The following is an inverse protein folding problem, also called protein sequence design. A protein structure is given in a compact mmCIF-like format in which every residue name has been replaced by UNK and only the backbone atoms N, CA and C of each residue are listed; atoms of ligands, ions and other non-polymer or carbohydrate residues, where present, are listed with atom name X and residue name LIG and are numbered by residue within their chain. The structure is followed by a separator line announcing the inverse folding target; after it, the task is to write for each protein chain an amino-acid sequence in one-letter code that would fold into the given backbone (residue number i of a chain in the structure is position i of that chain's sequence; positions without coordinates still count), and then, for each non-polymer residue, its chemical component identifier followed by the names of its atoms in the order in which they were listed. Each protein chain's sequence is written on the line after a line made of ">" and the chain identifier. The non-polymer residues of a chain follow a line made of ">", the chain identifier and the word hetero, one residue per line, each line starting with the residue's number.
data_IF_335432940303
#
_entry.id   IF_335432940303
#
_cell.length_a   1.000
_cell.length_b   1.000
_cell.length_c   1.000
_cell.angle_alpha   90.00
_cell.angle_beta   90.00
_cell.angle_gamma   90.00
#
_symmetry.space_group_name_H-M   'P 1'
#
loop_
_entity.id
_entity.type
_entity.pdbx_description
1 polymer ?
#
# COMPACT_ATOMS: atom_id res chain seq x y z
N UNK A 1 47.22 1.42 0.02
CA UNK A 1 46.02 0.75 -0.44
C UNK A 1 45.01 0.45 0.45
N UNK A 2 44.43 1.43 1.01
CA UNK A 2 43.93 0.83 2.68
C UNK A 2 41.99 0.25 1.79
N UNK A 3 42.18 -0.28 2.27
CA UNK A 3 40.78 -1.49 1.90
C UNK A 3 39.80 -0.87 2.75
N UNK A 4 38.63 0.05 1.98
CA UNK A 4 37.63 0.49 2.61
C UNK A 4 37.01 -1.20 3.31
N UNK A 5 36.91 -0.88 4.62
CA UNK A 5 36.41 -1.86 5.54
C UNK A 5 34.62 -1.85 4.77
N UNK A 6 34.08 -2.76 4.06
CA UNK A 6 32.92 -2.42 4.31
C UNK A 6 32.14 -2.58 5.29
N UNK A 7 31.19 -1.47 5.27
CA UNK A 7 30.68 -1.58 6.67
C UNK A 7 29.03 -2.59 6.94
N UNK A 8 29.61 -3.43 7.50
CA UNK A 8 28.61 -5.19 7.43
C UNK A 8 27.14 -4.56 8.03
N UNK A 9 27.30 -3.59 9.24
CA UNK A 9 25.94 -2.82 9.94
C UNK A 9 25.14 -1.81 9.33
N UNK A 10 25.30 -1.07 8.09
CA UNK A 10 25.09 -0.97 7.09
C UNK A 10 24.26 -1.73 6.18
N UNK A 11 25.15 -3.09 5.65
CA UNK A 11 24.06 -3.71 4.69
C UNK A 11 23.34 -4.58 5.39
N UNK A 12 23.37 -5.25 7.07
CA UNK A 12 21.80 -5.86 7.60
C UNK A 12 20.65 -4.77 7.60
N UNK A 13 20.86 -3.25 7.96
CA UNK A 13 20.21 -2.73 8.05
C UNK A 13 19.30 -2.42 6.60
N UNK A 14 20.11 -2.28 5.27
CA UNK A 14 19.39 -2.11 4.25
C UNK A 14 18.25 -3.50 4.04
N UNK A 15 19.09 -4.68 4.42
CA UNK A 15 18.54 -6.14 4.29
C UNK A 15 17.40 -5.94 4.95
N UNK A 16 16.76 -5.89 6.46
CA UNK A 16 16.05 -5.43 7.08
C UNK A 16 14.92 -4.46 6.45
N UNK A 17 15.38 -2.90 5.77
CA UNK A 17 14.37 -2.27 5.14
C UNK A 17 13.27 -3.32 4.01
N UNK A 18 14.51 -3.82 3.10
CA UNK A 18 14.02 -4.85 1.91
C UNK A 18 12.92 -5.97 2.84
N UNK A 19 13.37 -6.66 3.38
CA UNK A 19 12.05 -7.40 4.23
C UNK A 19 10.87 -7.00 5.11
N UNK A 20 11.11 -5.68 5.08
CA UNK A 20 9.80 -4.80 6.11
C UNK A 20 9.09 -4.48 4.46
N UNK A 21 9.84 -4.12 3.65
CA UNK A 21 9.14 -3.46 2.43
C UNK A 21 8.17 -4.74 1.26
N UNK A 22 8.91 -6.11 1.44
CA UNK A 22 8.33 -7.29 0.87
C UNK A 22 7.17 -7.15 1.80
N UNK A 23 7.48 -7.43 3.60
CA UNK A 23 5.95 -8.15 4.34
C UNK A 23 5.22 -6.56 3.83
N UNK A 24 5.54 -5.43 4.14
CA UNK A 24 4.06 -4.53 3.61
C UNK A 24 3.46 -4.45 2.13
N UNK A 25 4.67 -5.28 1.10
CA UNK A 25 3.95 -5.50 0.09
C UNK A 25 2.75 -6.83 -0.07
N UNK A 26 3.07 -7.67 0.91
CA UNK A 26 2.57 -8.71 1.05
C UNK A 26 1.31 -8.13 1.79
N UNK A 27 0.95 -7.30 3.01
CA UNK A 27 0.02 -6.93 3.27
C UNK A 27 -1.28 -6.15 2.27
N UNK A 28 -0.64 -5.52 1.62
CA UNK A 28 -1.90 -5.00 0.73
C UNK A 28 -2.55 -6.04 -0.55
N UNK A 29 -0.95 -6.95 -0.72
CA UNK A 29 -1.05 -7.87 -2.13
C UNK A 29 -2.10 -9.06 -1.69
N UNK A 30 -2.42 -9.31 0.21
CA UNK A 30 -3.23 -10.31 0.63
C UNK A 30 -4.57 -9.56 0.60
N UNK A 31 -4.42 -8.21 1.30
CA UNK A 31 -6.21 -7.80 1.17
C UNK A 31 -6.41 -7.46 -0.31
N UNK A 32 -6.00 -7.72 -1.33
CA UNK A 32 -6.96 -7.46 -2.81
C UNK A 32 -6.93 -9.05 -3.53
N UNK A 33 -6.29 -9.98 -2.64
CA UNK A 33 -6.61 -11.27 -2.77
C UNK A 33 -7.91 -11.57 -2.25
N UNK A 34 -7.92 -11.25 -0.49
CA UNK A 34 -8.81 -11.99 0.24
C UNK A 34 -9.95 -11.05 -0.21
N UNK A 35 -10.42 -9.59 -0.58
CA UNK A 35 -11.13 -9.03 -1.42
C UNK A 35 -11.86 -9.19 -2.75
N UNK A 36 -10.87 -9.89 -3.79
CA UNK A 36 -11.25 -10.64 -4.91
C UNK A 36 -11.63 -11.68 -4.86
N UNK A 37 -11.47 -12.66 -3.81
CA UNK A 37 -12.02 -14.39 -3.84
C UNK A 37 -12.82 -14.30 -2.82
N UNK A 38 -12.41 -13.51 -1.77
CA UNK A 38 -13.65 -14.02 -0.50
C UNK A 38 -13.50 -14.87 0.54
N UNK A 39 -11.74 -15.11 0.82
CA UNK A 39 -11.03 -15.74 1.61
C UNK A 39 -11.25 -16.27 3.15
N UNK A 40 -12.32 -15.48 3.42
CA UNK A 40 -12.79 -15.71 4.73
C UNK A 40 -11.98 -15.17 5.86
N UNK A 41 -11.05 -14.04 5.71
CA UNK A 41 -10.45 -13.20 6.51
C UNK A 41 -11.44 -11.91 6.91
N UNK A 42 -10.96 -10.77 6.34
CA UNK A 42 -11.52 -9.35 6.22
C UNK A 42 -12.99 -9.61 5.19
N UNK A 43 -13.36 -10.59 4.56
CA UNK A 43 -13.76 -10.90 3.17
C UNK A 43 -14.53 -12.35 3.48
N UNK A 44 -15.80 -12.23 3.94
CA UNK A 44 -16.75 -13.35 4.26
C UNK A 44 -16.25 -14.66 2.88
N UNK A 45 -16.68 -15.81 2.93
CA UNK A 45 -17.15 -16.50 1.69
C UNK A 45 -18.40 -16.36 1.34
N UNK A 46 -18.54 -15.91 -0.02
CA UNK A 46 -19.51 -15.40 -0.66
C UNK A 46 -19.30 -14.04 -1.16
N UNK A 47 -18.48 -13.04 -0.58
CA UNK A 47 -18.66 -11.65 -0.31
C UNK A 47 -17.86 -11.31 -1.12
N UNK A 48 -17.38 -11.76 -1.79
CA UNK A 48 -16.25 -11.55 -2.68
C UNK A 48 -16.41 -10.48 -3.93
N UNK A 49 -15.35 -9.53 -4.19
CA UNK A 49 -15.43 -8.92 -5.51
C UNK A 49 -16.13 -9.57 -6.94
N UNK A 50 -15.48 -10.82 -6.97
CA UNK A 50 -15.62 -11.74 -8.11
C UNK A 50 -17.11 -11.84 -8.63
N UNK A 51 -17.73 -12.01 -6.94
CA UNK A 51 -19.26 -12.48 -7.01
C UNK A 51 -20.25 -10.86 -6.78
N UNK A 52 -19.44 -10.03 -7.52
CA UNK A 52 -20.34 -8.67 -7.56
C UNK A 52 -20.41 -7.93 -6.14
N UNK A 53 -20.15 -8.30 -5.27
CA UNK A 53 -19.80 -7.60 -3.79
C UNK A 53 -18.71 -6.68 -4.11
N UNK A 54 -19.48 -4.93 -3.80
CA UNK A 54 -18.31 -3.75 -3.60
C UNK A 54 -17.31 -4.46 -2.25
N UNK A 55 -16.06 -4.18 -2.62
CA UNK A 55 -15.04 -4.19 -1.86
C UNK A 55 -15.25 -3.27 -0.84
N UNK A 56 -15.10 -1.99 -1.31
CA UNK A 56 -15.58 -1.08 -0.20
C UNK A 56 -16.20 -0.15 0.51
N UNK A 57 -17.74 -1.16 0.01
CA UNK A 57 -18.90 -0.39 0.95
C UNK A 57 -19.22 -1.21 2.20
N UNK A 58 -18.22 -2.03 2.46
CA UNK A 58 -18.29 -2.61 4.19
C UNK A 58 -17.64 -1.45 5.28
N UNK A 59 -16.53 -0.55 4.05
CA UNK A 59 -15.43 0.08 5.28
C UNK A 59 -16.57 1.18 5.11
N UNK A 60 -16.47 1.64 4.49
CA UNK A 60 -17.14 3.06 3.98
C UNK A 60 -18.42 3.43 4.40
N UNK A 61 -19.38 2.10 4.69
CA UNK A 61 -20.86 2.40 5.52
C UNK A 61 -20.47 2.15 6.79
N UNK A 62 -19.18 0.95 7.54
CA UNK A 62 -19.08 0.70 8.93
C UNK A 62 -17.92 0.85 9.65
N UNK A 63 -17.19 0.60 8.78
CA UNK A 63 -15.70 1.32 9.23
C UNK A 63 -15.22 2.45 9.35
N UNK A 64 -16.06 3.37 8.61
CA UNK A 64 -15.86 5.00 8.51
C UNK A 64 -16.14 5.20 10.48
N UNK A 65 -15.69 6.07 11.28
CA UNK A 65 -15.63 6.91 12.51
C UNK A 65 -17.00 7.67 12.43
N UNK A 66 -18.19 7.54 13.25
CA UNK A 66 -18.93 8.07 12.62
C UNK A 66 -19.43 9.61 13.09
N UNK A 67 -18.07 10.27 13.98
CA UNK A 67 -17.93 11.03 14.39
C UNK A 67 -16.72 11.84 13.56
N UNK A 68 -16.30 11.17 12.73
CA UNK A 68 -15.57 11.99 11.73
C UNK A 68 -16.32 13.03 10.71
N UNK A 69 -15.57 14.36 10.90
CA UNK A 69 -15.94 15.28 10.24
C UNK A 69 -16.05 15.21 8.78
N UNK A 70 -15.90 14.11 8.33
CA UNK A 70 -15.47 13.20 6.52
C UNK A 70 -16.73 11.97 6.69
N UNK A 71 -17.59 11.78 7.99
CA UNK A 71 -18.16 10.65 8.01
C UNK A 71 -19.19 10.63 6.38
N UNK A 72 -20.00 11.67 6.55
CA UNK A 72 -20.69 11.57 5.25
C UNK A 72 -19.99 11.55 3.82
N UNK A 73 -18.98 12.43 3.82
CA UNK A 73 -18.80 11.85 2.61
C UNK A 73 -17.94 10.69 2.06
N UNK A 74 -17.23 9.68 2.98
CA UNK A 74 -17.16 8.68 2.55
C UNK A 74 -18.27 7.34 2.41
N UNK A 75 -18.88 7.80 3.71
CA UNK A 75 -20.58 6.85 3.64
C UNK A 75 -20.94 7.40 1.97
N UNK A 76 -21.09 8.39 1.76
CA UNK A 76 -21.53 8.60 0.14
C UNK A 76 -21.01 7.71 -1.32
N UNK A 77 -19.92 7.42 -0.54
CA UNK A 77 -19.08 6.93 -2.15
C UNK A 77 -19.18 5.36 -1.65
N UNK A 78 -19.67 5.01 -0.77
CA UNK A 78 -20.56 3.40 -0.57
C UNK A 78 -21.01 2.72 -1.89
N UNK A 79 -20.37 1.71 -2.33
CA UNK A 79 -21.37 1.17 -3.56
C UNK A 79 -20.59 2.11 -4.88
N UNK A 80 -19.56 3.19 -5.03
CA UNK A 80 -19.01 3.71 -6.33
C UNK A 80 -18.54 2.72 -7.00
N UNK A 81 -18.59 1.92 -7.76
CA UNK A 81 -18.01 1.33 -8.89
C UNK A 81 -16.71 1.82 -9.13
N UNK A 82 -16.67 3.06 -9.35
CA UNK A 82 -14.83 3.64 -9.74
C UNK A 82 -14.39 3.80 -8.40
N UNK A 83 -14.63 3.75 -7.26
CA UNK A 83 -14.03 3.61 -5.94
C UNK A 83 -13.52 2.75 -5.64
N UNK A 84 -14.36 1.05 -5.87
CA UNK A 84 -14.34 0.02 -5.98
C UNK A 84 -12.80 -0.22 -6.58
N UNK A 85 -13.14 0.20 -7.76
CA UNK A 85 -11.67 -0.29 -8.98
C UNK A 85 -10.36 0.32 -8.70
N UNK A 86 -10.06 1.69 -8.13
CA UNK A 86 -9.29 2.59 -7.78
C UNK A 86 -8.93 2.14 -6.60
N UNK A 87 -9.94 1.36 -5.84
CA UNK A 87 -9.13 0.97 -4.56
C UNK A 87 -8.22 -0.70 -4.71
N UNK A 88 -9.10 -1.56 -5.60
CA UNK A 88 -8.66 -2.56 -5.62
C UNK A 88 -7.09 -2.59 -6.38
N UNK A 89 -7.00 -1.59 -7.79
CA UNK A 89 -6.09 -1.65 -8.27
C UNK A 89 -4.84 -0.81 -7.63
N UNK A 90 -5.25 0.31 -6.42
CA UNK A 90 -4.46 0.43 -5.73
C UNK A 90 -3.61 -0.39 -4.91
N UNK A 91 -4.73 -1.59 -4.12
CA UNK A 91 -3.68 -2.29 -2.92
C UNK A 91 -3.04 -3.68 -4.81
N UNK A 92 -3.60 -3.96 -5.46
CA UNK A 92 -2.62 -4.50 -6.07
C UNK A 92 -1.50 -4.08 -7.01
N UNK A 93 -1.45 -2.78 -7.49
CA UNK A 93 -0.53 -2.04 -7.16
C UNK A 93 0.92 -1.69 -6.43
N UNK A 94 0.19 -1.24 -5.35
CA UNK A 94 1.04 -1.22 -4.37
C UNK A 94 1.61 -2.31 -3.94
N UNK A 95 0.77 -3.87 -3.49
CA UNK A 95 1.79 -5.49 -3.67
C UNK A 95 2.75 -5.50 -4.43
N UNK A 96 2.04 -6.14 -5.71
CA UNK A 96 3.49 -6.11 -6.87
C UNK A 96 4.49 -4.90 -6.47
N UNK A 97 4.28 -3.71 -7.15
CA UNK A 97 5.39 -2.69 -7.02
C UNK A 97 6.52 -2.91 -5.43
N UNK A 98 5.65 -2.92 -4.44
CA UNK A 98 6.35 -3.69 -3.18
C UNK A 98 7.42 -4.55 -3.29
N UNK A 99 6.78 -5.76 -3.61
CA UNK A 99 7.20 -6.85 -3.46
C UNK A 99 8.28 -7.25 -4.47
N UNK A 100 8.29 -6.75 -5.77
CA UNK A 100 9.00 -6.57 -6.88
C UNK A 100 10.24 -5.77 -6.56
N UNK A 101 9.61 -4.51 -6.12
CA UNK A 101 11.25 -3.50 -5.75
C UNK A 101 10.63 -2.61 -7.16
N UNK A 102 9.96 -2.45 -7.64
CA UNK A 102 9.72 -1.50 -9.26
C UNK A 102 8.90 -0.58 -9.01
N UNK A 103 9.07 0.94 -9.83
CA UNK A 103 7.67 1.39 -9.36
C UNK A 103 7.77 2.06 -7.86
N UNK A 104 8.73 2.25 -6.99
CA UNK A 104 8.54 2.42 -5.43
C UNK A 104 8.07 3.78 -5.33
N UNK A 105 8.35 4.83 -6.37
CA UNK A 105 7.65 6.12 -6.07
C UNK A 105 6.72 6.30 -6.45
N UNK A 106 6.16 6.02 -7.72
CA UNK A 106 5.06 6.04 -7.97
C UNK A 106 3.69 4.81 -7.02
N UNK A 107 4.61 4.05 -6.34
CA UNK A 107 3.96 3.47 -4.97
C UNK A 107 3.65 4.31 -3.89
N UNK A 108 4.92 5.24 -3.78
CA UNK A 108 5.13 5.93 -2.34
C UNK A 108 4.12 6.85 -2.51
N UNK A 109 3.71 7.67 -3.82
CA UNK A 109 2.74 8.84 -3.96
C UNK A 109 1.50 8.36 -3.39
N UNK A 110 1.17 7.21 -4.73
CA UNK A 110 -0.43 6.24 -5.05
C UNK A 110 -0.85 5.94 -3.13
N UNK A 111 0.15 4.98 -2.39
CA UNK A 111 -0.13 4.35 -1.16
C UNK A 111 -0.12 5.56 0.10
N UNK A 112 0.40 6.37 -0.08
CA UNK A 112 0.33 7.80 1.06
C UNK A 112 -0.73 8.29 0.80
N UNK A 113 -1.59 8.97 -0.35
CA UNK A 113 -2.64 9.39 -0.62
C UNK A 113 -3.83 8.33 -0.27
N UNK A 114 -3.54 7.17 -0.19
CA UNK A 114 -4.23 5.75 0.20
C UNK A 114 -5.03 5.82 1.79
N UNK A 115 -3.34 6.00 1.95
CA UNK A 115 -3.49 5.34 3.61
C UNK A 115 -4.01 7.06 4.41
N UNK A 116 -3.58 7.66 3.47
CA UNK A 116 -3.99 9.06 4.59
C UNK A 116 -5.65 8.89 4.10
N UNK A 117 -6.46 9.01 3.33
CA UNK A 117 -7.36 9.13 3.41
C UNK A 117 -7.88 7.57 4.18
N UNK A 118 -7.65 6.84 4.44
CA UNK A 118 -8.32 5.15 5.66
C UNK A 118 -8.23 6.03 6.68
N UNK A 119 -6.75 6.65 6.98
CA UNK A 119 -6.74 7.34 8.36
C UNK A 119 -7.73 8.41 8.46
N UNK A 120 -8.35 9.64 7.59
CA UNK A 120 -9.15 10.61 7.78
C UNK A 120 -10.34 10.35 8.45
N UNK A 121 -10.35 8.57 7.48
CA UNK A 121 -11.39 7.53 7.72
C UNK A 121 -12.25 7.69 9.30
N UNK A 122 -10.93 7.26 9.69
CA UNK A 122 -10.89 6.37 11.46
C UNK A 122 -11.28 8.26 12.67
N UNK A 123 -11.13 9.02 12.12
CA UNK A 123 -10.74 10.08 13.11
C UNK A 123 -12.19 10.56 13.44
N UNK A 124 -12.29 10.99 15.06
CA UNK A 124 -10.77 10.99 15.77
C UNK A 124 -10.31 9.30 16.12
N UNK A 125 -9.30 8.96 16.10
CA UNK A 125 -8.67 7.84 16.88
C UNK A 125 -9.01 7.47 17.54
N UNK A 126 -9.28 6.00 17.77
CA UNK A 126 -9.91 5.31 18.77
C UNK A 126 -8.99 5.18 20.32
N UNK A 127 -7.42 4.92 19.81
CA UNK A 127 -5.96 4.41 20.36
C UNK A 127 -5.21 5.70 20.74
N UNK A 128 -4.84 6.27 19.71
CA UNK A 128 -4.08 7.59 19.59
C UNK A 128 -4.96 8.85 19.28
N UNK A 129 -4.22 10.16 20.00
CA UNK A 129 -5.36 11.32 19.31
C UNK A 129 -4.63 11.40 17.63
N UNK A 130 -3.60 11.12 16.83
CA UNK A 130 -3.03 11.93 15.95
C UNK A 130 -2.68 10.05 15.10
N UNK A 131 -1.33 9.52 15.32
CA UNK A 131 -1.09 8.67 14.63
C UNK A 131 -1.65 6.83 15.17
N UNK A 132 -1.65 6.35 13.62
CA UNK A 132 -2.10 5.00 13.26
C UNK A 132 -1.36 4.26 12.50
N UNK A 133 -1.41 3.14 12.48
CA UNK A 133 -0.54 2.01 11.62
C UNK A 133 -0.79 2.70 9.82
N UNK A 134 -1.83 3.49 9.36
CA UNK A 134 -1.79 4.08 8.16
C UNK A 134 -0.97 4.77 7.88
N UNK A 135 -0.43 5.52 8.88
CA UNK A 135 0.88 6.82 8.55
C UNK A 135 2.23 5.65 8.91
N UNK A 136 2.47 5.08 9.95
CA UNK A 136 3.53 4.46 9.75
C UNK A 136 3.34 3.73 8.53
N UNK A 137 2.65 3.27 7.87
CA UNK A 137 2.86 2.26 6.91
C UNK A 137 3.44 3.63 5.45
N UNK A 138 2.29 4.72 5.47
CA UNK A 138 2.55 5.85 4.28
C UNK A 138 4.18 6.23 4.64
N UNK A 139 4.69 6.20 5.42
CA UNK A 139 6.24 6.67 5.75
C UNK A 139 7.11 5.44 5.76
N UNK A 140 7.02 4.00 5.69
CA UNK A 140 7.56 3.16 5.25
C UNK A 140 7.49 2.69 3.99
N UNK A 141 6.36 3.13 3.06
CA UNK A 141 6.35 3.18 1.42
C UNK A 141 7.86 4.36 0.83
N UNK A 142 7.60 5.50 2.12
CA UNK A 142 8.91 6.47 1.65
C UNK A 142 10.29 6.13 1.75
N UNK A 143 10.65 5.24 3.27
CA UNK A 143 11.57 4.51 3.01
C UNK A 143 11.84 3.43 1.85
N UNK A 144 11.23 3.04 1.60
CA UNK A 144 11.16 2.13 0.61
C UNK A 144 11.43 2.46 -0.82
N UNK A 145 11.16 4.41 -0.96
CA UNK A 145 11.08 4.28 -2.05
C UNK A 145 12.76 5.24 -2.43
N UNK A 146 13.30 5.39 -1.06
CA UNK A 146 14.49 6.41 -1.38
C UNK A 146 15.59 5.37 -0.78
N UNK A 147 15.13 4.64 -0.18
CA UNK A 147 16.46 3.20 0.40
C UNK A 147 17.44 2.51 -0.75
N UNK A 148 18.46 2.15 -0.65
CA UNK A 148 19.42 1.26 -1.35
C UNK A 148 18.53 0.29 -1.91
N UNK A 149 18.15 -0.79 -2.99
CA UNK A 149 17.18 -1.31 -3.78
C UNK A 149 18.10 -2.88 -3.02
N UNK A 150 17.58 -3.45 -2.13
CA UNK A 150 17.81 -5.04 -2.18
C UNK A 150 16.99 -5.75 -2.62
N UNK A 151 16.76 -7.01 -3.02
CA UNK A 151 15.81 -7.79 -3.72
C UNK A 151 14.81 -7.27 -4.04
N UNK A 152 15.22 -6.66 -5.40
CA UNK A 152 14.70 -5.80 -6.41
C UNK A 152 14.84 -6.21 -8.02
N UNK A 153 13.71 -6.20 -9.03
CA UNK A 153 13.60 -6.62 -9.81
C UNK A 153 14.03 -5.21 -10.92
N UNK A 154 14.81 -3.92 -10.07
CA UNK A 154 14.61 -3.00 -10.39
C UNK A 154 15.25 -2.43 -12.25
N UNK A 155 16.67 -2.94 -12.00
CA UNK A 155 17.56 -3.10 -12.73
C UNK A 155 16.95 -3.44 -14.52
N UNK A 156 16.40 -4.48 -14.18
CA UNK A 156 15.42 -4.79 -15.31
C UNK A 156 14.35 -3.88 -16.00
N UNK A 157 13.54 -3.65 -14.83
CA UNK A 157 12.66 -2.50 -14.90
C UNK A 157 13.10 -1.12 -15.52
N UNK A 158 14.18 -0.37 -15.44
CA UNK A 158 15.12 0.53 -15.79
C UNK A 158 15.44 0.45 -17.33
N UNK A 159 15.46 -0.85 -18.01
CA UNK A 159 15.64 -1.63 -18.71
C UNK A 159 14.71 -1.26 -20.15
N UNK A 160 13.41 -1.30 -19.50
CA UNK A 160 12.30 -1.01 -20.26
C UNK A 160 12.01 0.14 -21.25
N UNK A 161 11.59 0.37 -22.58
CA UNK A 161 11.56 1.74 -23.05
C UNK A 161 10.79 2.48 -22.66
N UNK A 162 9.38 1.87 -21.77
CA UNK A 162 8.90 3.38 -21.08
C UNK A 162 9.35 3.38 -20.27
N UNK A 163 9.91 3.04 -19.50
CA UNK A 163 10.89 3.60 -18.01
C UNK A 163 11.94 4.45 -18.53
N UNK A 164 12.63 4.35 -19.63
CA UNK A 164 13.44 5.07 -19.94
C UNK A 164 13.30 6.67 -20.53
N UNK A 165 12.23 6.21 -21.21
CA UNK A 165 11.47 7.60 -21.63
C UNK A 165 10.69 8.32 -20.40
N UNK A 166 10.22 7.67 -19.36
CA UNK A 166 9.39 8.01 -18.02
C UNK A 166 10.08 8.05 -16.66
N UNK A 167 11.12 8.50 -16.63
CA UNK A 167 12.38 8.77 -15.18
C UNK A 167 11.70 8.60 -14.03
N UNK A 168 10.50 9.06 -13.92
CA UNK A 168 9.46 9.64 -12.63
C UNK A 168 8.78 7.85 -12.11
N UNK A 169 9.00 7.24 -13.55
CA UNK A 169 8.23 5.55 -13.19
C UNK A 169 9.53 4.68 -11.85
N UNK A 170 10.29 5.26 -11.72
CA UNK A 170 11.34 3.82 -10.64
C UNK A 170 11.78 5.00 -9.47
#
# INVERSE_FOLDING_TARGET
>A
MVKAKKNVTHDHAWTAIAVARIMLGFVFLWAFLDKTMGLGFATKYGESWVNGVSPTAGFLKFGVNPESPFAATFNGLAGNVLVDWLFMLGLLGLGVSLILGIGLRVAAVAGTALLVMIWTAGLPLKNNPLIDEHLVYATLLWVAALAPRKFSLLDTWLQTPTVKKNPWLW
#
